data_IF_974954767584
#
_entry.id   IF_974954767584
#
_cell.length_a   1.000
_cell.length_b   1.000
_cell.length_c   1.000
_cell.angle_alpha   90.00
_cell.angle_beta   90.00
_cell.angle_gamma   90.00
#
_symmetry.space_group_name_H-M   'P 1'
#
loop_
_entity.id
_entity.type
_entity.pdbx_description
1 polymer ?
#
# COMPACT_ATOMS: atom_id res chain seq x y z
N UNK A 1 28.50 17.36 -35.19
CA UNK A 1 28.37 16.64 -33.98
C UNK A 1 26.89 16.53 -33.85
N UNK A 2 27.25 15.13 -33.87
CA UNK A 2 25.56 14.68 -34.32
C UNK A 2 24.38 14.72 -33.43
N UNK A 3 23.32 15.45 -33.62
CA UNK A 3 21.81 15.32 -33.04
C UNK A 3 21.43 14.03 -32.14
N UNK A 4 22.26 12.83 -32.21
CA UNK A 4 22.10 12.00 -31.27
C UNK A 4 22.54 12.03 -29.72
N UNK A 5 23.85 12.89 -29.52
CA UNK A 5 24.39 13.14 -28.40
C UNK A 5 23.92 14.02 -27.79
N UNK A 6 23.26 14.71 -28.21
CA UNK A 6 22.13 15.61 -27.71
C UNK A 6 20.92 15.49 -27.45
N UNK A 7 20.18 14.35 -27.79
CA UNK A 7 19.60 13.93 -28.03
C UNK A 7 19.66 12.77 -25.91
N UNK A 8 20.85 12.23 -26.00
CA UNK A 8 21.22 11.32 -25.29
C UNK A 8 21.23 11.91 -23.97
N UNK A 9 21.71 13.47 -24.42
CA UNK A 9 22.41 13.93 -23.29
C UNK A 9 20.87 14.52 -22.29
N UNK A 10 19.85 15.20 -23.29
CA UNK A 10 18.26 15.44 -22.85
C UNK A 10 17.57 14.01 -22.50
N UNK A 11 17.59 12.84 -23.26
CA UNK A 11 17.14 11.66 -22.05
C UNK A 11 17.97 11.38 -20.29
N UNK A 12 19.23 11.62 -20.72
CA UNK A 12 19.87 11.33 -19.47
C UNK A 12 19.12 12.36 -18.37
N UNK A 13 19.08 13.74 -18.68
CA UNK A 13 18.77 14.79 -18.32
C UNK A 13 17.41 14.46 -17.67
N UNK A 14 16.60 14.28 -18.39
CA UNK A 14 15.23 14.47 -17.71
C UNK A 14 15.01 12.97 -17.04
N UNK A 15 15.89 11.64 -17.34
CA UNK A 15 15.87 10.67 -16.35
C UNK A 15 16.28 10.80 -14.89
N UNK A 16 17.40 11.69 -15.10
CA UNK A 16 18.05 12.31 -13.49
C UNK A 16 17.05 13.24 -13.03
N UNK A 17 16.30 13.94 -13.39
CA UNK A 17 15.60 15.22 -12.98
C UNK A 17 13.72 14.25 -12.41
N UNK A 18 13.90 13.30 -13.30
CA UNK A 18 12.17 12.13 -12.99
C UNK A 18 12.80 11.35 -12.07
N UNK A 19 13.82 11.15 -11.66
CA UNK A 19 14.46 10.38 -11.00
C UNK A 19 13.22 10.24 -9.44
N UNK A 20 12.11 9.47 -9.37
CA UNK A 20 11.30 9.37 -8.36
C UNK A 20 12.32 8.54 -7.30
N UNK A 21 11.80 9.79 -6.15
CA UNK A 21 12.67 10.17 -4.84
C UNK A 21 12.34 8.54 -3.84
N UNK A 22 11.85 8.03 -3.88
CA UNK A 22 11.60 6.70 -3.94
C UNK A 22 11.47 5.19 -4.71
N UNK A 23 12.33 4.61 -4.99
CA UNK A 23 11.69 3.25 -6.21
C UNK A 23 10.94 2.23 -4.88
N UNK A 24 9.82 2.49 -5.24
CA UNK A 24 8.67 1.51 -5.35
C UNK A 24 8.84 0.52 -6.35
N UNK A 25 9.76 -0.02 -6.36
CA UNK A 25 9.59 -1.34 -6.98
C UNK A 25 9.99 -2.98 -6.19
N UNK A 26 9.68 -2.79 -4.95
CA UNK A 26 9.84 -4.23 -4.10
C UNK A 26 8.90 -5.07 -4.93
N UNK A 27 9.06 -6.27 -5.01
CA UNK A 27 7.74 -7.24 -5.13
C UNK A 27 6.89 -6.85 -4.41
N UNK A 28 6.69 -6.43 -2.98
CA UNK A 28 5.60 -6.63 -2.55
C UNK A 28 4.31 -4.70 -2.69
N UNK A 29 5.86 -3.98 -3.15
CA UNK A 29 5.03 -2.40 -4.02
C UNK A 29 4.43 -2.69 -5.15
N UNK A 30 5.02 -3.86 -6.03
CA UNK A 30 4.33 -4.34 -7.32
C UNK A 30 2.86 -5.20 -6.65
N UNK A 31 2.61 -6.42 -5.75
CA UNK A 31 1.79 -7.02 -5.08
C UNK A 31 0.68 -5.87 -4.56
N UNK A 32 0.76 -4.45 -4.05
CA UNK A 32 -0.28 -4.01 -3.12
C UNK A 32 -0.82 -2.56 -4.70
N UNK A 33 0.05 -2.34 -5.73
CA UNK A 33 -0.20 -1.58 -6.95
C UNK A 33 -1.22 -2.48 -7.51
N UNK A 34 -0.84 -4.08 -7.89
CA UNK A 34 -1.73 -4.42 -8.59
C UNK A 34 -3.11 -4.76 -7.83
N UNK A 35 -3.01 -4.63 -6.66
CA UNK A 35 -4.51 -4.55 -5.95
C UNK A 35 -5.15 -3.56 -5.46
N UNK A 36 -4.52 -2.34 -5.28
CA UNK A 36 -5.06 -0.98 -5.72
C UNK A 36 -5.21 -0.81 -7.42
N UNK A 37 -5.20 -1.24 -8.42
CA UNK A 37 -5.25 -1.32 -9.75
C UNK A 37 -6.43 -1.91 -9.70
N UNK A 38 -6.68 -3.05 -8.82
CA UNK A 38 -8.10 -4.00 -9.34
C UNK A 38 -9.15 -3.86 -8.66
N UNK A 39 -8.85 -2.98 -7.76
CA UNK A 39 -10.04 -2.35 -6.73
C UNK A 39 -10.62 -0.83 -7.75
N UNK A 40 -10.11 -0.38 -7.80
CA UNK A 40 -10.42 0.75 -8.83
C UNK A 40 -10.97 0.21 -9.89
N UNK A 41 -10.57 -0.21 -10.79
CA UNK A 41 -11.20 -0.94 -12.41
C UNK A 41 -12.51 -1.86 -11.36
N UNK A 42 -12.91 -2.30 -10.21
CA UNK A 42 -14.04 -2.84 -9.84
C UNK A 42 -14.67 -1.92 -9.76
N UNK A 43 -14.42 -0.35 -10.20
CA UNK A 43 -15.13 0.91 -9.44
C UNK A 43 -15.25 1.12 -7.58
N UNK A 44 -14.94 0.31 -6.90
CA UNK A 44 -15.11 0.25 -5.59
C UNK A 44 -15.07 1.38 -5.34
N UNK A 45 -16.19 2.09 -4.90
CA UNK A 45 -16.07 3.59 -4.08
C UNK A 45 -16.70 3.43 -2.28
N UNK A 46 -16.52 2.47 -1.83
CA UNK A 46 -17.08 2.22 -0.85
C UNK A 46 -15.89 2.21 -0.05
N UNK A 47 -15.42 3.09 1.15
CA UNK A 47 -14.91 3.04 2.73
C UNK A 47 -14.76 1.30 3.46
N UNK A 48 -14.03 1.34 3.08
CA UNK A 48 -13.82 -0.12 4.35
C UNK A 48 -12.78 -0.32 5.03
N UNK A 49 -12.87 -0.29 6.90
CA UNK A 49 -11.42 -0.49 6.98
C UNK A 49 -11.50 -2.08 8.09
N UNK A 50 -10.70 -2.59 8.43
CA UNK A 50 -10.70 -3.73 9.03
C UNK A 50 -9.49 -3.77 9.94
N UNK A 51 -9.40 -4.65 11.38
CA UNK A 51 -8.40 -4.62 11.97
C UNK A 51 -7.44 -5.49 11.58
N UNK A 52 -6.12 -5.81 11.79
CA UNK A 52 -4.92 -6.27 11.28
C UNK A 52 -5.45 -8.09 12.13
N UNK A 53 -5.79 -7.89 13.03
CA UNK A 53 -6.19 -8.84 14.03
C UNK A 53 -7.46 -10.01 13.46
N UNK A 54 -8.31 -8.85 12.63
CA UNK A 54 -9.56 -9.72 12.29
C UNK A 54 -9.07 -10.51 10.79
N UNK A 55 -7.97 -9.84 9.94
CA UNK A 55 -7.56 -10.69 9.25
C UNK A 55 -7.38 -11.78 9.32
N UNK A 56 -6.20 -12.01 9.86
CA UNK A 56 -5.32 -12.80 10.78
C UNK A 56 -5.38 -12.97 12.47
N UNK A 57 -6.57 -13.69 12.57
CA UNK A 57 -6.76 -14.02 14.24
C UNK A 57 -5.59 -14.68 15.24
N UNK A 58 -4.66 -15.75 14.44
CA UNK A 58 -3.84 -16.64 15.18
C UNK A 58 -2.49 -15.41 15.17
N UNK A 59 -2.12 -14.48 14.43
CA UNK A 59 -1.51 -13.79 14.55
C UNK A 59 -1.85 -12.35 15.14
N UNK A 60 -3.34 -12.27 15.94
CA UNK A 60 -3.61 -11.46 16.50
C UNK A 60 -2.24 -10.19 17.43
N UNK A 61 -1.39 -11.06 18.38
CA UNK A 61 -0.33 -10.58 19.43
C UNK A 61 0.69 -10.48 19.11
N UNK A 62 0.80 -10.79 17.79
CA UNK A 62 2.18 -11.03 17.18
C UNK A 62 2.61 -9.26 16.65
N UNK A 63 3.93 -9.20 16.74
CA UNK A 63 4.12 -7.58 16.45
C UNK A 63 4.20 -7.61 14.61
N UNK A 64 3.62 -6.47 14.44
CA UNK A 64 3.04 -6.30 13.30
C UNK A 64 4.44 -5.44 12.31
N UNK A 65 4.97 -5.89 11.12
CA UNK A 65 6.23 -5.23 10.48
C UNK A 65 7.42 -4.57 11.02
N UNK A 66 8.16 -5.63 12.31
CA UNK A 66 8.64 -5.65 12.89
C UNK A 66 8.51 -4.71 13.93
N UNK A 67 7.20 -4.13 14.06
CA UNK A 67 7.34 -3.18 15.26
C UNK A 67 6.98 -3.39 16.60
N UNK A 68 7.12 -3.02 18.04
CA UNK A 68 6.90 -3.43 19.25
C UNK A 68 5.35 -3.19 19.22
N UNK A 69 4.58 -2.78 18.40
CA UNK A 69 3.31 -3.28 18.39
C UNK A 69 2.82 -4.25 17.84
N UNK A 70 1.89 -4.55 18.28
CA UNK A 70 0.82 -6.11 18.02
C UNK A 70 -0.52 -5.51 16.50
N UNK A 71 -0.43 -6.85 16.15
CA UNK A 71 -1.49 -6.70 14.72
C UNK A 71 -2.85 -6.02 15.51
N UNK A 72 -3.30 -6.46 16.58
CA UNK A 72 -4.71 -5.77 16.91
C UNK A 72 -4.28 -4.21 17.44
N UNK A 73 -3.55 -3.39 16.90
CA UNK A 73 -3.29 -2.69 17.13
C UNK A 73 -2.87 -1.51 16.04
N UNK A 74 -3.09 -2.33 14.81
CA UNK A 74 -2.99 -2.00 13.52
C UNK A 74 -4.65 -2.50 12.53
N UNK A 75 -4.96 -0.88 11.85
CA UNK A 75 -6.10 -1.84 10.62
C UNK A 75 -5.71 -1.05 9.53
N UNK A 76 -5.77 -2.35 8.29
CA UNK A 76 -5.96 -1.84 6.89
C UNK A 76 -7.06 -0.78 6.27
N UNK A 77 -7.55 -0.09 5.63
CA UNK A 77 -8.43 0.68 5.28
C UNK A 77 -8.28 1.39 3.72
N UNK A 78 -9.26 0.61 2.89
CA UNK A 78 -9.79 1.22 1.36
C UNK A 78 -10.51 2.26 1.62
N UNK A 79 -9.34 3.56 1.53
CA UNK A 79 -10.82 4.69 1.74
C UNK A 79 -10.05 5.89 0.70
N UNK A 80 -10.63 7.38 0.94
CA UNK A 80 -10.23 8.32 0.36
C UNK A 80 -9.04 8.83 1.06
N UNK A 81 -7.47 9.07 0.22
CA UNK A 81 -6.58 9.23 0.83
C UNK A 81 -6.65 11.01 0.13
N UNK A 82 -6.16 11.82 1.40
CA UNK A 82 -6.15 13.09 0.78
C UNK A 82 -7.16 13.96 0.06
N UNK A 83 -8.47 13.13 0.04
CA UNK A 83 -9.68 13.87 -0.63
C UNK A 83 -9.49 13.35 -1.85
N UNK A 84 -8.59 12.97 -2.55
CA UNK A 84 -8.36 12.23 -4.28
C UNK A 84 -8.93 10.92 -4.52
N UNK A 85 -8.01 10.17 -4.68
CA UNK A 85 -8.33 8.85 -4.70
C UNK A 85 -8.46 7.79 -3.67
N UNK A 86 -9.13 6.62 -3.89
CA UNK A 86 -9.25 5.40 -2.96
C UNK A 86 -8.31 5.03 -2.72
N UNK A 87 -7.24 4.69 -1.55
CA UNK A 87 -6.14 4.11 -1.77
C UNK A 87 -5.76 3.17 -0.61
N UNK A 88 -5.04 2.24 -0.64
CA UNK A 88 -4.67 1.33 0.48
C UNK A 88 -4.01 1.90 2.14
N UNK A 89 -4.55 2.40 3.03
CA UNK A 89 -3.99 3.02 4.22
C UNK A 89 -3.60 2.18 5.49
N UNK A 90 -2.80 1.69 5.94
CA UNK A 90 -2.25 1.40 6.76
C UNK A 90 -2.31 2.38 8.51
N UNK A 91 -3.14 2.29 9.34
CA UNK A 91 -3.53 2.98 10.25
C UNK A 91 -2.77 2.35 11.22
N UNK A 92 -2.40 3.44 12.19
CA UNK A 92 -2.01 2.76 13.87
C UNK A 92 -2.99 3.29 14.46
N UNK A 93 -3.78 2.30 15.32
CA UNK A 93 -5.04 2.50 16.08
C UNK A 93 -4.91 3.26 17.24
N UNK A 94 -3.40 3.45 18.36
CA UNK A 94 -3.25 3.98 19.28
C UNK A 94 -3.04 4.88 19.16
N UNK A 95 -2.03 5.80 17.74
CA UNK A 95 -1.35 6.65 17.45
C UNK A 95 -2.43 7.60 16.58
N UNK A 96 -3.56 6.93 16.10
CA UNK A 96 -4.51 7.51 15.26
C UNK A 96 -3.79 8.06 13.78
N UNK A 97 -2.62 7.35 13.41
CA UNK A 97 -1.50 7.43 12.06
C UNK A 97 -1.83 6.84 10.97
N UNK A 98 -2.02 7.38 10.37
CA UNK A 98 -2.28 6.75 8.96
C UNK A 98 -1.33 7.02 7.41
N UNK A 99 -0.83 6.26 7.06
CA UNK A 99 -0.08 6.03 6.05
C UNK A 99 -0.33 4.95 4.75
N UNK A 100 -0.51 5.65 3.46
CA UNK A 100 -0.48 5.20 2.32
C UNK A 100 0.63 3.38 2.44
N UNK A 101 -0.32 2.53 2.48
CA UNK A 101 0.66 1.11 2.72
C UNK A 101 1.59 1.41 1.77
N UNK A 102 1.77 1.73 0.34
CA UNK A 102 2.70 2.12 -0.23
C UNK A 102 4.02 2.34 0.23
N UNK A 103 4.03 4.03 1.29
CA UNK A 103 4.86 4.35 1.79
C UNK A 103 5.08 3.63 2.54
N UNK A 104 4.66 2.23 3.45
CA UNK A 104 5.37 2.24 4.54
C UNK A 104 6.51 1.53 4.59
N UNK A 105 7.29 1.09 5.34
CA UNK A 105 8.75 0.82 5.72
C UNK A 105 8.62 -1.04 4.85
N UNK A 106 9.28 -1.61 4.60
CA UNK A 106 9.38 -2.71 3.59
C UNK A 106 9.22 -4.32 5.00
N UNK A 107 8.83 -3.95 6.03
CA UNK A 107 9.02 -5.10 6.53
C UNK A 107 7.10 -4.94 7.17
N UNK A 108 6.69 -3.86 6.78
CA UNK A 108 5.19 -3.79 7.05
C UNK A 108 4.06 -4.40 5.44
N UNK A 109 4.79 -3.62 4.65
CA UNK A 109 4.34 -4.24 3.32
C UNK A 109 4.38 -5.74 3.01
N UNK A 110 5.52 -6.65 3.28
CA UNK A 110 5.77 -8.11 3.57
C UNK A 110 4.47 -8.63 4.15
N UNK A 111 4.55 -8.28 5.47
CA UNK A 111 3.11 -8.72 6.68
C UNK A 111 1.60 -8.42 6.20
N UNK A 112 1.71 -6.97 5.41
CA UNK A 112 0.22 -6.69 4.36
C UNK A 112 0.46 -7.43 3.72
N UNK A 113 1.18 -8.03 2.65
CA UNK A 113 0.77 -8.25 1.37
C UNK A 113 0.03 -9.89 0.98
N UNK A 114 0.68 -10.04 2.83
CA UNK A 114 0.39 -11.61 2.93
C UNK A 114 -1.17 -11.47 3.56
N UNK A 115 -1.97 -10.51 3.94
CA UNK A 115 -3.61 -10.56 4.23
C UNK A 115 -4.16 -9.66 3.15
N UNK A 116 -3.93 -9.42 1.88
CA UNK A 116 -4.66 -8.58 0.97
C UNK A 116 -5.30 -9.77 0.68
N UNK A 117 -5.10 -10.85 0.34
CA UNK A 117 -6.36 -11.96 -0.16
C UNK A 117 -7.29 -12.02 0.61
N UNK A 118 -6.95 -12.34 2.02
CA UNK A 118 -7.93 -12.06 2.74
C UNK A 118 -8.61 -10.96 3.11
N UNK A 119 -8.21 -9.50 3.10
CA UNK A 119 -8.82 -8.18 2.78
C UNK A 119 -9.68 -8.45 1.84
N UNK A 120 -9.62 -8.76 0.57
CA UNK A 120 -10.69 -9.13 -0.20
C UNK A 120 -11.82 -9.87 -0.06
N UNK A 121 -11.72 -10.86 0.52
CA UNK A 121 -13.01 -11.65 1.21
C UNK A 121 -13.70 -11.18 2.22
N UNK A 122 -13.12 -10.77 3.00
CA UNK A 122 -13.58 -9.58 4.27
C UNK A 122 -14.61 -8.52 3.43
N UNK A 123 -13.84 -8.25 2.88
CA UNK A 123 -14.36 -6.85 1.98
C UNK A 123 -15.42 -6.98 1.10
N UNK A 124 -15.54 -7.94 0.53
CA UNK A 124 -16.34 -8.91 -0.45
C UNK A 124 -17.71 -9.17 0.53
N UNK A 125 -17.25 -9.87 1.63
CA UNK A 125 -18.77 -10.61 2.55
C UNK A 125 -18.78 -9.41 2.91
N UNK A 126 -18.89 -7.92 3.15
CA UNK A 126 -19.36 -7.21 3.69
C UNK A 126 -20.51 -6.48 2.99
N UNK A 127 -20.21 -7.20 1.32
CA UNK A 127 -21.80 -6.36 0.96
C UNK A 127 -22.35 -7.43 0.39
N UNK A 128 -22.36 -8.83 0.58
CA UNK A 128 -23.82 -9.85 1.02
C UNK A 128 -24.30 -9.82 1.60
#
# INVERSE_FOLDING_TARGET
MSSLEELKKQMNQIIEDNKPSVVLNSKEDRRIREFETELIESGIKVEFSITVAELNPELAEHSFGGSGFKRDQYSISWKKWEGENFRLVLTNIPHNNGKLLLKTPEQFKKDAVELLDEFATKFSESFN
#
